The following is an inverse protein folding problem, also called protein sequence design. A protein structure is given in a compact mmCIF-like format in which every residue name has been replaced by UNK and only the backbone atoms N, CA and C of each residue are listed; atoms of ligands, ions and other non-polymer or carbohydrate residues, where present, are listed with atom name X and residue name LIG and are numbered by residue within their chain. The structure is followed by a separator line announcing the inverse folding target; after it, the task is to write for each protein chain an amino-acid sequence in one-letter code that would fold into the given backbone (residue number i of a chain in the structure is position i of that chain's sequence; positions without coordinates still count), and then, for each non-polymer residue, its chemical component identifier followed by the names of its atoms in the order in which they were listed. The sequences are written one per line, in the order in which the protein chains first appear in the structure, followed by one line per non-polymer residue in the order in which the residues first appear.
data_IF_065970689372
#
_entry.id   IF_065970689372
#
_cell.length_a   1.000
_cell.length_b   1.000
_cell.length_c   1.000
_cell.angle_alpha   90.00
_cell.angle_beta   90.00
_cell.angle_gamma   90.00
#
_symmetry.space_group_name_H-M   'P 1'
#
loop_
_entity.id
_entity.type
_entity.pdbx_description
1 polymer ?
#
# COMPACT_ATOMS: atom_id res chain seq x y z
N UNK A 1 14.39 34.88 -39.87
CA UNK A 1 15.78 34.45 -39.84
C UNK A 1 16.00 33.69 -38.58
N UNK A 2 15.72 32.34 -38.87
CA UNK A 2 15.77 31.22 -37.40
C UNK A 2 17.11 31.05 -36.88
N UNK A 3 17.65 30.76 -36.23
CA UNK A 3 19.15 30.68 -35.42
C UNK A 3 18.97 29.68 -34.46
N UNK A 4 19.21 28.50 -34.51
CA UNK A 4 18.59 27.06 -33.62
C UNK A 4 19.35 26.81 -32.73
N UNK A 5 19.32 26.97 -31.51
CA UNK A 5 19.75 26.90 -30.23
C UNK A 5 19.88 25.30 -30.05
N UNK A 6 21.40 24.82 -30.62
CA UNK A 6 21.32 23.18 -29.98
C UNK A 6 22.18 23.31 -28.64
N UNK A 7 20.80 23.30 -27.88
CA UNK A 7 21.35 22.85 -26.01
C UNK A 7 21.93 21.31 -25.71
N UNK A 8 23.20 21.86 -25.91
CA UNK A 8 23.86 20.88 -25.49
C UNK A 8 23.52 19.48 -24.26
N UNK A 9 23.14 18.33 -24.25
CA UNK A 9 23.61 17.63 -23.17
C UNK A 9 24.34 17.86 -21.63
N UNK A 10 23.44 18.81 -20.54
CA UNK A 10 23.99 18.38 -19.31
C UNK A 10 23.02 17.73 -17.86
N UNK A 11 23.07 16.11 -18.35
CA UNK A 11 22.39 15.57 -17.36
C UNK A 11 23.60 15.10 -16.61
N UNK A 12 24.02 16.12 -15.30
CA UNK A 12 24.70 15.85 -14.54
C UNK A 12 23.61 15.10 -13.71
N UNK A 13 23.00 13.89 -13.65
CA UNK A 13 22.74 13.74 -12.69
C UNK A 13 23.25 13.28 -10.68
N UNK A 14 22.56 14.25 -10.23
CA UNK A 14 23.34 13.68 -8.64
C UNK A 14 23.21 12.13 -8.36
N UNK A 15 24.37 11.57 -8.35
CA UNK A 15 24.36 10.04 -8.02
C UNK A 15 24.24 9.93 -6.49
N UNK A 16 23.56 9.09 -6.44
CA UNK A 16 23.24 8.75 -4.90
C UNK A 16 24.64 7.72 -4.60
N UNK A 17 25.08 7.84 -2.87
CA UNK A 17 26.06 7.65 -2.41
C UNK A 17 26.25 6.36 -1.31
N UNK A 18 26.55 5.84 -1.38
CA UNK A 18 26.59 4.41 -0.07
C UNK A 18 27.59 5.10 1.02
N UNK A 19 26.85 4.93 2.11
CA UNK A 19 28.07 5.46 3.64
C UNK A 19 27.78 4.18 4.53
N UNK A 20 29.31 4.11 4.37
CA UNK A 20 29.63 2.74 5.76
C UNK A 20 29.68 3.39 7.07
N UNK A 21 28.75 2.93 7.55
CA UNK A 21 28.83 3.50 9.56
C UNK A 21 29.28 2.12 10.23
N UNK A 22 30.24 2.36 10.87
CA UNK A 22 30.75 1.38 12.19
C UNK A 22 29.65 1.86 13.88
N UNK A 23 29.33 0.80 14.12
CA UNK A 23 28.92 0.66 15.32
C UNK A 23 29.51 0.03 16.25
N UNK A 24 29.54 0.08 17.77
CA UNK A 24 29.56 -0.94 18.80
C UNK A 24 29.35 -2.29 18.65
N UNK A 25 28.28 -2.84 17.55
CA UNK A 25 27.57 -4.06 17.07
C UNK A 25 28.12 -4.48 16.06
N UNK A 26 28.86 -3.40 14.93
CA UNK A 26 29.03 -4.00 13.36
C UNK A 26 29.16 -2.97 12.50
N UNK A 27 29.05 -3.14 11.75
CA UNK A 27 28.86 -2.34 10.26
C UNK A 27 27.59 -2.15 9.41
N UNK A 28 26.82 -1.07 9.46
CA UNK A 28 25.79 -1.02 8.37
C UNK A 28 26.11 0.40 7.15
N UNK A 29 25.67 -0.05 6.62
CA UNK A 29 25.48 1.23 4.91
C UNK A 29 24.07 1.43 4.69
N UNK A 30 24.22 2.94 4.52
CA UNK A 30 23.09 3.97 4.23
C UNK A 30 23.32 4.53 2.64
N UNK A 31 22.32 3.95 1.88
CA UNK A 31 22.09 4.64 0.70
C UNK A 31 21.49 6.18 0.61
N UNK A 32 22.46 7.26 0.45
CA UNK A 32 21.89 8.31 -0.05
C UNK A 32 21.49 8.54 -1.20
N UNK A 33 20.15 9.36 -1.94
CA UNK A 33 19.97 10.03 -2.88
C UNK A 33 21.21 11.23 -3.45
N UNK A 34 20.82 11.56 -4.71
CA UNK A 34 21.54 13.06 -4.69
C UNK A 34 21.35 14.44 -3.76
N UNK A 35 20.69 14.69 -3.40
CA UNK A 35 19.94 15.29 -2.68
C UNK A 35 20.25 15.41 -0.93
N UNK A 36 20.59 14.23 -1.14
CA UNK A 36 21.35 13.85 0.78
C UNK A 36 20.18 12.85 1.44
N UNK A 37 19.29 13.12 0.85
CA UNK A 37 18.45 11.76 1.89
C UNK A 37 18.68 11.08 2.01
N UNK A 38 18.48 9.86 2.90
CA UNK A 38 18.30 8.58 2.97
C UNK A 38 17.46 7.78 2.71
N UNK A 39 17.48 7.27 1.53
CA UNK A 39 16.41 6.34 0.58
C UNK A 39 17.10 4.77 0.86
N UNK A 40 17.86 3.87 1.72
CA UNK A 40 18.23 2.73 2.19
C UNK A 40 19.09 2.68 3.09
N UNK A 41 18.68 1.78 4.11
CA UNK A 41 19.15 1.41 5.50
C UNK A 41 19.47 0.03 5.21
N UNK A 42 20.84 -0.26 5.12
CA UNK A 42 21.08 -1.85 5.09
C UNK A 42 20.58 -2.39 6.83
N UNK A 43 20.74 -3.42 7.37
CA UNK A 43 20.89 -4.70 8.31
C UNK A 43 22.44 -4.26 8.70
N UNK A 44 22.52 -4.75 9.92
CA UNK A 44 23.95 -4.59 10.79
C UNK A 44 24.80 -5.60 10.22
N UNK A 45 26.30 -5.79 9.37
CA UNK A 45 26.76 -6.70 9.29
C UNK A 45 27.95 -6.82 10.20
N UNK A 46 28.56 -8.06 10.91
CA UNK A 46 29.58 -8.51 11.59
C UNK A 46 30.74 -7.54 11.46
N UNK A 47 30.88 -7.10 9.79
CA UNK A 47 32.54 -7.52 9.27
C UNK A 47 32.08 -6.43 8.18
N UNK A 48 33.43 -5.50 8.04
CA UNK A 48 33.23 -4.42 7.11
C UNK A 48 33.03 -4.98 5.60
N UNK A 49 34.16 -6.13 5.44
CA UNK A 49 33.87 -7.00 3.99
C UNK A 49 32.93 -7.45 4.07
N UNK A 50 31.96 -8.29 4.67
CA UNK A 50 30.30 -8.52 4.80
C UNK A 50 29.09 -7.41 3.98
N UNK A 51 29.90 -5.80 4.78
CA UNK A 51 29.34 -5.02 4.48
C UNK A 51 29.01 -4.16 3.06
N UNK A 52 30.21 -4.14 2.52
CA UNK A 52 30.48 -4.15 1.21
C UNK A 52 30.03 -5.32 0.20
N UNK A 53 30.04 -6.44 0.45
CA UNK A 53 30.02 -7.41 0.03
C UNK A 53 27.63 -7.28 -0.41
N UNK A 54 27.35 -7.01 0.72
CA UNK A 54 26.17 -6.21 0.75
C UNK A 54 25.86 -5.21 -0.52
N UNK A 55 26.84 -3.97 -0.26
CA UNK A 55 26.52 -3.13 -1.37
C UNK A 55 27.16 -3.57 -2.68
N UNK A 56 27.47 -4.48 -3.12
CA UNK A 56 27.59 -5.00 -4.27
C UNK A 56 26.41 -5.86 -4.82
N UNK A 57 25.66 -6.80 -4.19
CA UNK A 57 24.66 -7.27 -4.10
C UNK A 57 23.59 -6.17 -4.39
N UNK A 58 23.14 -5.03 -3.51
CA UNK A 58 22.54 -3.96 -4.24
C UNK A 58 22.88 -3.65 -5.47
N UNK A 59 23.69 -3.26 -5.46
CA UNK A 59 24.20 -2.58 -6.91
C UNK A 59 23.63 -4.07 -8.23
N UNK A 60 23.84 -4.84 -8.13
CA UNK A 60 23.94 -5.97 -9.04
C UNK A 60 21.97 -6.40 -9.04
N UNK A 61 21.63 -6.28 -8.21
CA UNK A 61 19.89 -6.63 -7.79
C UNK A 61 19.09 -5.44 -8.04
N UNK A 62 19.18 -4.37 -7.65
CA UNK A 62 18.59 -3.72 -7.82
C UNK A 62 17.77 -2.91 -8.84
N UNK A 63 18.92 -3.11 -10.03
CA UNK A 63 18.39 -2.77 -11.17
C UNK A 63 17.13 -3.34 -12.42
N UNK A 64 17.95 -4.69 -11.77
CA UNK A 64 16.85 -6.07 -12.68
C UNK A 64 15.50 -6.72 -11.66
N UNK A 65 15.28 -5.83 -10.17
CA UNK A 65 14.66 -6.36 -9.37
C UNK A 65 13.33 -6.17 -9.87
N UNK A 66 12.31 -7.08 -9.92
CA UNK A 66 10.77 -6.48 -10.23
C UNK A 66 10.00 -5.84 -9.07
N UNK A 67 9.20 -5.06 -9.66
CA UNK A 67 8.78 -4.40 -8.45
C UNK A 67 7.46 -5.22 -7.97
N UNK A 68 6.99 -6.14 -6.83
CA UNK A 68 6.02 -6.73 -6.16
C UNK A 68 5.66 -5.74 -4.95
N UNK A 69 4.21 -5.15 -5.24
CA UNK A 69 3.59 -4.56 -4.75
C UNK A 69 2.40 -5.05 -3.70
N UNK A 70 2.91 -5.27 -2.09
CA UNK A 70 2.48 -5.97 -1.16
C UNK A 70 1.42 -4.86 -0.57
N UNK A 71 0.53 -4.05 -1.19
CA UNK A 71 0.06 -2.95 -0.41
C UNK A 71 -1.63 -3.20 -0.87
N UNK A 72 -1.89 -4.39 -1.66
CA UNK A 72 -3.20 -5.13 -1.54
C UNK A 72 -3.19 -6.33 -0.46
N UNK A 73 -3.75 -6.54 1.12
CA UNK A 73 -4.86 -7.08 1.41
C UNK A 73 -6.22 -7.37 0.76
N UNK A 74 -6.19 -8.91 0.71
CA UNK A 74 -7.63 -9.08 -0.12
C UNK A 74 -8.76 -8.74 0.39
N UNK A 75 -9.18 -7.85 -0.67
CA UNK A 75 -10.23 -6.94 -0.58
C UNK A 75 -11.31 -7.71 -1.71
N UNK A 76 -12.12 -8.79 -1.06
CA UNK A 76 -13.29 -8.90 -1.96
C UNK A 76 -13.42 -7.72 -3.34
N UNK A 77 -13.65 -8.63 -4.34
CA UNK A 77 -13.86 -7.54 -5.42
C UNK A 77 -15.44 -6.91 -5.06
N UNK A 78 -15.89 -5.66 -5.61
CA UNK A 78 -17.10 -5.38 -5.59
C UNK A 78 -18.05 -5.75 -6.10
N UNK A 79 -19.78 -5.69 -6.40
CA UNK A 79 -20.47 -5.77 -5.25
C UNK A 79 -20.34 -6.64 -4.47
N UNK A 80 -20.15 -6.36 -2.92
CA UNK A 80 -20.07 -6.95 -1.26
C UNK A 80 -21.14 -6.61 -0.63
N UNK A 81 -21.69 -7.38 0.31
CA UNK A 81 -22.02 -6.97 1.73
C UNK A 81 -20.69 -7.23 2.85
N UNK A 82 -20.03 -5.90 3.52
CA UNK A 82 -19.55 -5.77 4.29
C UNK A 82 -19.93 -5.82 6.10
N UNK A 83 -19.56 -6.74 6.97
CA UNK A 83 -20.27 -6.58 8.39
C UNK A 83 -18.78 -6.75 8.78
N UNK A 84 -19.73 -5.66 10.32
CA UNK A 84 -18.23 -4.90 10.81
C UNK A 84 -18.55 -4.70 12.32
N UNK A 85 -17.86 -4.71 13.12
CA UNK A 85 -18.28 -4.14 14.46
C UNK A 85 -17.94 -2.72 14.49
N UNK A 86 -18.97 -1.42 14.86
CA UNK A 86 -18.55 -0.46 15.17
C UNK A 86 -17.73 -0.09 16.31
N UNK A 87 -17.56 0.95 16.81
CA UNK A 87 -17.10 2.00 17.49
C UNK A 87 -18.14 1.44 19.46
N UNK A 88 -19.12 1.16 19.24
CA UNK A 88 -20.02 1.00 20.51
C UNK A 88 -20.32 -0.70 20.63
N UNK A 89 -19.73 -1.45 19.84
CA UNK A 89 -19.10 -3.13 19.89
C UNK A 89 -20.58 -3.71 19.10
N UNK A 90 -21.42 -2.60 18.07
CA UNK A 90 -22.24 -3.53 17.56
C UNK A 90 -22.24 -3.77 15.85
N UNK A 91 -23.00 -5.02 16.02
CA UNK A 91 -22.35 -5.46 14.65
C UNK A 91 -23.42 -4.65 13.69
N UNK A 92 -22.86 -4.02 12.29
CA UNK A 92 -23.61 -3.49 11.30
C UNK A 92 -22.86 -4.60 9.75
N UNK A 93 -23.70 -4.16 8.90
CA UNK A 93 -23.62 -4.27 7.60
C UNK A 93 -23.56 -3.19 6.79
N UNK A 94 -22.80 -3.36 5.62
CA UNK A 94 -22.79 -2.14 4.29
C UNK A 94 -22.86 -3.03 3.63
N UNK A 95 -23.45 -2.00 1.95
CA UNK A 95 -23.69 -3.00 0.68
C UNK A 95 -22.69 -2.11 0.09
N UNK A 96 -21.86 -2.52 -0.80
CA UNK A 96 -20.65 -1.50 -1.57
C UNK A 96 -21.14 -2.36 -2.92
N UNK A 97 -21.72 -1.46 -3.75
CA UNK A 97 -21.59 -1.22 -5.29
C UNK A 97 -20.01 -1.60 -5.93
N UNK A 98 -20.58 -2.18 -7.06
CA UNK A 98 -19.18 -2.17 -8.22
C UNK A 98 -18.31 -1.03 -8.39
N UNK A 99 -18.90 0.14 -8.06
CA UNK A 99 -17.46 1.51 -8.19
C UNK A 99 -16.67 1.63 -6.93
N UNK A 100 -17.38 0.73 -5.50
CA UNK A 100 -17.12 0.73 -3.90
C UNK A 100 -17.79 1.61 -3.31
N UNK A 101 -18.83 2.51 -3.71
CA UNK A 101 -20.21 3.16 -2.88
C UNK A 101 -20.77 2.18 -2.19
N UNK A 102 -20.89 2.89 -0.42
CA UNK A 102 -21.93 2.61 0.26
C UNK A 102 -22.96 2.78 -0.23
N UNK A 103 -23.60 1.60 -0.58
CA UNK A 103 -25.17 2.50 -1.24
C UNK A 103 -26.66 1.77 -0.43
N UNK A 104 -26.09 1.03 0.89
CA UNK A 104 -26.52 0.24 2.12
C UNK A 104 -25.94 0.39 2.81
N UNK A 105 -26.66 1.02 3.83
CA UNK A 105 -25.96 0.71 5.54
C UNK A 105 -27.41 0.04 6.70
N UNK A 106 -27.23 -0.67 7.42
CA UNK A 106 -28.08 -1.15 8.36
C UNK A 106 -28.03 -0.16 10.00
N UNK A 107 -28.61 -0.58 10.57
CA UNK A 107 -28.68 -0.32 12.22
C UNK A 107 -27.89 -0.80 13.01
N UNK A 108 -27.24 -0.44 14.60
CA UNK A 108 -26.41 -1.52 15.12
C UNK A 108 -27.18 -2.67 15.60
N UNK A 109 -26.35 -3.69 15.39
CA UNK A 109 -27.35 -5.24 16.15
C UNK A 109 -26.42 -5.08 17.39
N UNK A 110 -27.01 -6.04 18.53
CA UNK A 110 -26.06 -6.23 19.47
C UNK A 110 -25.47 -8.13 19.16
N UNK A 111 -26.24 -8.55 18.35
CA UNK A 111 -25.56 -9.88 17.92
C UNK A 111 -25.67 -10.34 16.27
N UNK A 112 -24.23 -10.51 16.33
CA UNK A 112 -23.72 -11.36 14.83
C UNK A 112 -24.89 -12.49 13.86
N UNK A 113 -25.63 -12.97 14.88
CA UNK A 113 -26.64 -13.83 13.82
C UNK A 113 -28.19 -12.65 13.46
N UNK A 114 -28.07 -11.85 13.89
CA UNK A 114 -29.34 -10.94 13.70
C UNK A 114 -28.37 -9.86 12.65
N UNK A 115 -27.58 -9.60 12.60
CA UNK A 115 -26.69 -8.67 11.16
C UNK A 115 -26.90 -10.11 10.20
N UNK A 116 -26.33 -10.98 10.01
CA UNK A 116 -26.60 -11.80 9.20
C UNK A 116 -27.84 -11.91 8.89
N UNK A 117 -29.28 -12.16 9.70
CA UNK A 117 -30.23 -12.14 9.17
C UNK A 117 -30.48 -11.06 8.45
N UNK A 118 -29.94 -9.93 9.21
CA UNK A 118 -30.51 -8.61 8.22
C UNK A 118 -30.11 -8.44 7.04
N UNK A 119 -28.36 -9.25 6.38
CA UNK A 119 -28.45 -9.30 5.18
C UNK A 119 -28.93 -10.11 4.24
N UNK A 120 -29.22 -11.48 4.76
CA UNK A 120 -30.76 -12.10 4.01
C UNK A 120 -31.78 -11.66 3.81
N UNK A 121 -32.02 -10.86 4.40
CA UNK A 121 -33.29 -10.30 4.33
C UNK A 121 -33.23 -9.25 3.41
N UNK A 122 -32.44 -8.57 3.35
CA UNK A 122 -32.44 -7.39 2.02
C UNK A 122 -31.82 -7.87 0.52
N UNK A 123 -30.84 -9.01 0.79
CA UNK A 123 -30.86 -10.76 -0.19
C UNK A 123 -32.45 -10.95 -0.86
N UNK A 124 -33.32 -11.07 -0.21
CA UNK A 124 -34.28 -11.89 -0.22
C UNK A 124 -35.59 -10.86 -0.93
N UNK A 125 -36.05 -9.88 -0.29
CA UNK A 125 -36.97 -9.05 -0.47
C UNK A 125 -36.47 -7.42 -1.01
N UNK A 126 -34.97 -7.47 -1.50
CA UNK A 126 -34.37 -6.06 -2.26
C UNK A 126 -35.09 -6.64 -3.97
N UNK A 127 -35.01 -7.69 -4.30
CA UNK A 127 -35.29 -8.05 -6.12
C UNK A 127 -36.74 -7.80 -6.33
N UNK A 128 -37.27 -6.72 -6.75
CA UNK A 128 -38.37 -6.74 -7.01
C UNK A 128 -39.57 -6.55 -6.76
N UNK A 129 -38.94 -5.59 -5.36
CA UNK A 129 -39.71 -4.17 -4.37
C UNK A 129 -40.47 -3.39 -5.51
N UNK A 130 -41.76 -3.17 -5.01
CA UNK A 130 -42.52 -1.64 -5.48
C UNK A 130 -41.60 -0.71 -4.95
N UNK A 131 -41.67 0.44 -5.38
CA UNK A 131 -41.47 1.77 -5.00
C UNK A 131 -42.45 2.97 -4.48
N UNK A 132 -42.64 3.00 -3.94
CA UNK A 132 -43.53 3.87 -3.14
C UNK A 132 -42.88 4.89 -2.40
N UNK A 133 -43.81 6.63 -2.89
CA UNK A 133 -43.36 7.91 -1.84
C UNK A 133 -44.11 8.01 -1.32
N UNK A 134 -43.82 8.31 -0.16
CA UNK A 134 -44.58 8.87 1.29
C UNK A 134 -44.54 10.42 1.16
#
# INVERSE_FOLDING_TARGET
MLVPITGTLRKGYFMGKFVIKQTANGYHFVLKAGNGETIGVSETYSSKGACENGIESVRANAPVAALEDQTVQEQEKNPKFELYLDKAKEYRFRLRARNGENILASEGYAQKSSCLNGIDSVRKNAPGSAVEEE
#
